data_IF_404776221808
#
_entry.id   IF_404776221808
#
_cell.length_a   1.000
_cell.length_b   1.000
_cell.length_c   1.000
_cell.angle_alpha   90.00
_cell.angle_beta   90.00
_cell.angle_gamma   90.00
#
_symmetry.space_group_name_H-M   'P 1'
#
loop_
_entity.id
_entity.type
_entity.pdbx_description
1 polymer ?
#
# COMPACT_ATOMS: atom_id res chain seq x y z
N UNK A 1 3.20 -17.39 0.22
CA UNK A 1 1.97 -17.96 -0.63
C UNK A 1 0.56 -16.90 -0.66
N UNK A 2 1.03 -15.67 -0.04
CA UNK A 2 -0.07 -14.72 0.60
C UNK A 2 -0.86 -14.41 -0.57
N UNK A 3 0.15 -13.60 -1.84
CA UNK A 3 -0.18 -13.29 -3.17
C UNK A 3 -0.91 -13.92 -4.37
N UNK A 4 -1.25 -15.40 -3.85
CA UNK A 4 -1.87 -16.54 -4.63
C UNK A 4 -3.55 -16.51 -4.39
N UNK A 5 -3.90 -16.57 -3.29
CA UNK A 5 -4.67 -16.38 -2.80
C UNK A 5 -5.74 -15.23 -3.43
N UNK A 6 -5.26 -14.04 -3.62
CA UNK A 6 -5.29 -12.61 -4.02
C UNK A 6 -5.51 -12.95 -5.73
N UNK A 7 -4.39 -13.57 -6.43
CA UNK A 7 -4.74 -14.00 -7.80
C UNK A 7 -5.80 -14.57 -7.93
N UNK A 8 -5.82 -15.53 -7.22
CA UNK A 8 -7.44 -16.61 -7.39
C UNK A 8 -8.73 -15.85 -6.91
N UNK A 9 -8.73 -14.88 -6.39
CA UNK A 9 -9.90 -14.45 -5.75
C UNK A 9 -10.38 -13.43 -7.16
N UNK A 10 -9.10 -12.53 -7.82
CA UNK A 10 -9.30 -11.61 -8.72
C UNK A 10 -10.41 -12.79 -9.99
N UNK A 11 -8.79 -13.90 -10.16
CA UNK A 11 -9.66 -14.68 -11.21
C UNK A 11 -11.33 -15.26 -11.19
N UNK A 12 -11.60 -15.70 -9.91
CA UNK A 12 -13.12 -15.62 -10.04
C UNK A 12 -14.00 -14.24 -10.10
N UNK A 13 -13.67 -13.38 -10.05
CA UNK A 13 -14.03 -12.00 -10.05
C UNK A 13 -14.31 -11.74 -11.76
N UNK A 14 -13.37 -12.05 -12.26
CA UNK A 14 -13.03 -12.07 -13.71
C UNK A 14 -14.38 -12.79 -14.83
N UNK A 15 -13.92 -14.70 -13.83
CA UNK A 15 -14.66 -15.46 -14.51
C UNK A 15 -16.13 -14.84 -14.20
N UNK A 16 -16.80 -14.83 -13.20
CA UNK A 16 -18.08 -14.23 -12.91
C UNK A 16 -18.78 -13.01 -13.80
N UNK A 17 -18.02 -11.82 -14.00
CA UNK A 17 -18.36 -11.42 -15.31
C UNK A 17 -17.99 -11.41 -16.37
N UNK A 18 -17.42 -12.51 -16.81
CA UNK A 18 -17.30 -13.55 -18.28
C UNK A 18 -18.57 -13.85 -18.28
N UNK A 19 -18.89 -14.51 -17.24
CA UNK A 19 -20.34 -15.18 -17.18
C UNK A 19 -21.73 -14.57 -17.52
N UNK A 20 -21.78 -13.48 -16.95
CA UNK A 20 -23.23 -12.49 -16.84
C UNK A 20 -23.12 -11.98 -18.07
N UNK A 21 -21.46 -11.83 -18.73
CA UNK A 21 -21.51 -11.03 -19.97
C UNK A 21 -22.18 -12.01 -21.17
N UNK A 22 -21.83 -13.47 -20.73
CA UNK A 22 -22.68 -14.51 -22.00
C UNK A 22 -23.67 -14.94 -21.44
N UNK A 23 -23.94 -14.72 -20.62
CA UNK A 23 -25.66 -15.42 -20.27
C UNK A 23 -26.37 -14.18 -21.03
N UNK A 24 -26.20 -12.49 -20.74
CA UNK A 24 -26.59 -11.62 -21.85
C UNK A 24 -26.16 -11.63 -22.73
N UNK A 25 -25.35 -12.17 -23.25
CA UNK A 25 -24.94 -11.87 -24.37
C UNK A 25 -25.71 -13.11 -25.42
N UNK A 26 -25.93 -14.04 -25.18
CA UNK A 26 -26.74 -15.39 -25.37
C UNK A 26 -28.16 -15.02 -25.53
N UNK A 27 -28.76 -14.34 -24.92
CA UNK A 27 -30.20 -13.77 -24.55
C UNK A 27 -31.14 -13.38 -26.14
N UNK A 28 -29.93 -12.16 -26.68
CA UNK A 28 -29.68 -11.81 -27.92
C UNK A 28 -29.11 -12.02 -29.16
N UNK A 29 -28.32 -12.90 -29.10
CA UNK A 29 -27.65 -14.20 -30.30
C UNK A 29 -27.33 -15.14 -29.68
N UNK A 30 -28.66 -16.13 -29.65
CA UNK A 30 -29.15 -17.89 -29.22
C UNK A 30 -27.95 -18.60 -30.93
N UNK A 31 -26.81 -18.21 -30.58
CA UNK A 31 -26.18 -19.23 -31.34
C UNK A 31 -25.40 -20.29 -31.00
N UNK A 32 -26.09 -20.63 -29.88
CA UNK A 32 -25.15 -21.77 -28.92
C UNK A 32 -26.65 -22.44 -28.72
N UNK A 33 -27.70 -22.33 -28.58
CA UNK A 33 -28.63 -22.98 -28.59
C UNK A 33 -29.64 -23.58 -27.32
N UNK A 34 -28.84 -22.77 -26.39
CA UNK A 34 -29.45 -22.84 -24.79
C UNK A 34 -30.41 -22.64 -24.14
N UNK A 35 -30.89 -23.70 -24.11
CA UNK A 35 -32.12 -23.25 -23.04
C UNK A 35 -32.24 -22.67 -22.14
N UNK A 36 -33.43 -21.37 -21.28
CA UNK A 36 -33.40 -21.00 -20.00
C UNK A 36 -32.36 -21.88 -19.03
N UNK A 37 -33.38 -22.98 -19.17
CA UNK A 37 -32.87 -23.89 -17.53
C UNK A 37 -31.23 -23.99 -17.68
N UNK A 38 -30.45 -24.30 -18.60
CA UNK A 38 -28.81 -24.20 -18.52
C UNK A 38 -28.32 -23.54 -18.11
N UNK A 39 -29.00 -22.10 -18.94
CA UNK A 39 -28.09 -20.60 -18.53
C UNK A 39 -28.60 -20.09 -17.39
N UNK A 40 -29.52 -20.80 -16.39
CA UNK A 40 -30.03 -20.51 -15.20
C UNK A 40 -28.53 -21.29 -14.18
N UNK A 41 -28.62 -22.99 -15.03
CA UNK A 41 -27.76 -23.84 -14.34
C UNK A 41 -26.04 -23.02 -14.26
N UNK A 42 -25.64 -22.72 -16.00
CA UNK A 42 -24.38 -22.05 -15.63
C UNK A 42 -24.13 -20.93 -14.53
N UNK A 43 -25.39 -20.19 -15.19
CA UNK A 43 -25.28 -18.80 -13.81
C UNK A 43 -25.24 -19.14 -12.10
N UNK A 44 -25.75 -20.09 -11.73
CA UNK A 44 -25.47 -20.59 -10.83
C UNK A 44 -24.00 -20.70 -9.64
N UNK A 45 -22.91 -21.18 -11.41
CA UNK A 45 -21.75 -20.99 -10.77
C UNK A 45 -21.06 -19.98 -10.38
N UNK A 46 -22.03 -18.98 -10.38
CA UNK A 46 -21.40 -17.63 -10.10
C UNK A 46 -21.52 -17.62 -8.36
N UNK A 47 -22.13 -18.41 -7.58
CA UNK A 47 -22.36 -18.46 -6.33
C UNK A 47 -21.32 -18.88 -5.85
N UNK A 48 -20.80 -19.95 -5.80
CA UNK A 48 -19.62 -20.47 -5.43
C UNK A 48 -18.63 -19.60 -5.78
N UNK A 49 -18.16 -18.82 -6.62
CA UNK A 49 -17.04 -18.08 -7.10
C UNK A 49 -17.13 -17.04 -6.55
N UNK A 50 -18.16 -16.38 -6.24
CA UNK A 50 -18.17 -15.55 -5.89
C UNK A 50 -18.13 -15.47 -4.13
N UNK A 51 -18.60 -16.24 -3.98
CA UNK A 51 -17.99 -17.07 -1.81
C UNK A 51 -16.64 -16.84 -1.90
N UNK A 52 -15.71 -17.23 -3.35
CA UNK A 52 -14.03 -17.30 -2.90
C UNK A 52 -13.91 -15.73 -2.51
N UNK A 53 -14.33 -15.13 -4.05
CA UNK A 53 -14.22 -14.16 -3.86
C UNK A 53 -14.34 -12.96 -2.97
N UNK A 54 -15.20 -12.90 -2.17
CA UNK A 54 -15.65 -12.19 -0.74
C UNK A 54 -14.74 -12.73 0.23
N UNK A 55 -14.41 -14.18 0.56
CA UNK A 55 -13.40 -14.69 1.20
C UNK A 55 -12.13 -14.32 1.27
N UNK A 56 -11.55 -14.05 -0.07
CA UNK A 56 -9.93 -14.33 -0.08
C UNK A 56 -9.75 -13.08 -0.87
N UNK A 57 -10.60 -12.07 -1.02
CA UNK A 57 -10.40 -10.71 -1.21
C UNK A 57 -9.82 -10.06 -0.64
N UNK A 58 -8.27 -9.42 -1.01
CA UNK A 58 -7.26 -8.42 0.02
C UNK A 58 -8.48 -7.53 0.69
N UNK A 59 -8.65 -6.66 0.39
CA UNK A 59 -9.72 -5.39 0.61
C UNK A 59 -11.09 -5.70 0.75
N UNK A 60 -11.75 -5.15 1.55
CA UNK A 60 -13.26 -4.33 1.42
C UNK A 60 -13.37 -3.42 0.20
N UNK A 61 -14.03 -3.69 -0.88
CA UNK A 61 -14.07 -2.72 -2.23
C UNK A 61 -14.78 -1.31 -1.90
N UNK A 62 -14.64 -1.21 -0.08
CA UNK A 62 -15.17 0.24 0.55
C UNK A 62 -14.19 0.52 1.34
N UNK A 63 -13.82 1.44 1.50
CA UNK A 63 -13.18 2.08 2.33
C UNK A 63 -11.65 1.78 2.94
N UNK A 64 -11.91 0.11 3.40
CA UNK A 64 -10.31 0.52 4.70
C UNK A 64 -9.20 0.47 3.73
N UNK A 65 -9.04 -0.07 2.51
CA UNK A 65 -7.95 0.10 1.89
C UNK A 65 -7.25 1.65 2.11
N UNK A 66 -7.85 2.30 1.67
CA UNK A 66 -7.99 3.74 2.09
C UNK A 66 -7.64 4.36 3.46
N UNK A 67 -8.35 3.94 4.60
CA UNK A 67 -7.95 3.79 5.57
C UNK A 67 -6.50 3.37 6.67
N UNK A 68 -6.21 1.76 6.04
CA UNK A 68 -4.80 1.56 6.32
C UNK A 68 -3.93 2.34 5.69
N UNK A 69 -4.20 2.63 4.17
CA UNK A 69 -2.89 3.56 3.68
C UNK A 69 -2.67 4.49 3.79
N UNK A 70 -4.00 5.42 4.38
CA UNK A 70 -3.75 6.85 5.33
C UNK A 70 -3.60 6.57 6.68
N UNK A 71 -3.25 5.76 7.57
CA UNK A 71 -2.72 5.43 8.85
C UNK A 71 -1.36 4.86 9.05
N UNK A 72 -1.08 4.34 8.01
CA UNK A 72 0.53 4.07 7.43
C UNK A 72 1.20 5.33 6.99
N UNK A 73 0.21 5.97 6.53
CA UNK A 73 1.19 7.25 5.83
C UNK A 73 0.84 8.66 6.85
N UNK A 74 -0.26 8.32 7.93
CA UNK A 74 0.07 9.53 8.90
C UNK A 74 1.23 9.00 9.90
N UNK A 75 1.22 7.37 10.45
CA UNK A 75 2.07 7.31 11.15
C UNK A 75 4.01 7.29 10.53
N UNK A 76 3.85 7.34 8.80
CA UNK A 76 4.82 7.58 8.54
C UNK A 76 5.34 9.12 8.69
N UNK A 77 4.62 9.90 8.53
CA UNK A 77 4.68 11.35 8.23
C UNK A 77 4.76 11.80 9.77
N UNK A 78 4.14 10.93 10.66
CA UNK A 78 4.30 11.40 12.51
C UNK A 78 5.84 11.39 12.52
N UNK A 79 6.14 9.77 12.09
CA UNK A 79 7.92 9.62 12.14
C UNK A 79 8.82 10.67 11.78
N UNK A 80 8.38 11.43 10.74
CA UNK A 80 8.89 12.19 10.48
C UNK A 80 9.50 13.34 10.79
N UNK A 81 10.41 14.15 11.61
CA UNK A 81 11.08 15.46 12.14
C UNK A 81 11.98 16.35 11.03
N UNK A 82 12.08 17.54 10.89
CA UNK A 82 12.53 18.23 10.19
C UNK A 82 13.63 18.25 10.99
N UNK A 83 15.22 18.34 10.98
CA UNK A 83 16.88 18.82 10.93
C UNK A 83 16.83 20.27 11.22
N UNK A 84 16.71 20.88 12.35
CA UNK A 84 17.08 22.55 12.30
C UNK A 84 18.27 22.98 11.77
N UNK A 85 19.50 22.43 11.53
CA UNK A 85 20.82 22.66 11.16
C UNK A 85 20.44 22.69 9.44
N UNK A 86 19.89 21.76 8.95
CA UNK A 86 19.85 20.95 7.37
C UNK A 86 18.91 21.44 6.70
N UNK A 87 17.49 21.16 7.19
CA UNK A 87 16.22 21.27 6.78
C UNK A 87 15.52 20.12 6.53
N UNK A 88 16.91 19.14 6.47
CA UNK A 88 16.02 17.46 5.81
C UNK A 88 15.48 17.35 6.95
N UNK A 89 14.25 16.31 6.53
CA UNK A 89 13.57 15.35 6.87
C UNK A 89 14.16 14.12 6.98
N UNK A 90 13.73 13.72 8.18
CA UNK A 90 14.39 12.64 8.46
C UNK A 90 13.50 11.73 9.71
N UNK A 91 13.79 10.73 9.86
CA UNK A 91 13.00 9.65 10.47
C UNK A 91 13.04 10.78 12.21
N UNK A 92 12.27 10.31 13.32
CA UNK A 92 12.06 11.46 14.36
C UNK A 92 12.88 10.39 15.42
N UNK A 93 13.43 9.32 15.13
CA UNK A 93 14.19 8.36 15.75
C UNK A 93 15.90 8.70 15.34
N UNK A 94 16.10 9.66 14.45
CA UNK A 94 17.45 9.78 13.42
C UNK A 94 17.74 11.21 14.23
N UNK A 95 16.44 12.36 14.79
CA UNK A 95 16.87 13.57 15.70
C UNK A 95 16.91 13.34 17.01
N UNK A 96 17.98 14.23 17.66
CA UNK A 96 18.36 14.54 18.86
C UNK A 96 18.28 15.63 18.90
N UNK A 97 17.15 16.60 19.68
CA UNK A 97 17.41 17.80 20.16
C UNK A 97 17.14 18.62 19.09
N UNK A 98 16.45 17.94 17.96
CA UNK A 98 16.05 18.85 16.79
C UNK A 98 17.03 19.17 15.55
N UNK A 99 18.22 17.89 15.69
CA UNK A 99 19.18 17.83 14.93
C UNK A 99 20.00 16.30 14.33
N UNK A 100 19.51 16.34 13.53
CA UNK A 100 19.52 14.60 12.78
C UNK A 100 21.43 14.09 13.28
N UNK A 101 21.07 12.99 13.12
CA UNK A 101 22.53 12.00 13.53
C UNK A 101 23.39 12.47 12.06
N UNK A 102 23.20 12.97 11.02
CA UNK A 102 24.16 13.05 10.39
C UNK A 102 25.22 14.64 10.66
N UNK A 103 23.91 15.49 10.96
CA UNK A 103 25.06 16.72 11.58
C UNK A 103 25.45 16.64 12.76
N UNK A 104 24.85 16.13 13.66
CA UNK A 104 25.84 15.77 14.96
C UNK A 104 27.24 14.98 14.59
N UNK A 105 27.23 13.87 13.71
CA UNK A 105 28.13 13.71 13.47
C UNK A 105 29.16 13.86 12.60
N UNK A 106 28.84 15.33 12.17
CA UNK A 106 30.07 16.17 11.36
C UNK A 106 30.67 16.99 12.37
N UNK A 107 29.30 17.16 13.35
CA UNK A 107 30.23 18.30 14.54
C UNK A 107 31.21 17.66 15.59
N UNK A 108 30.83 16.48 15.63
CA UNK A 108 31.31 14.87 16.62
C UNK A 108 32.72 14.89 15.67
N UNK A 109 32.77 15.00 14.46
CA UNK A 109 34.15 14.38 13.51
C UNK A 109 34.73 15.96 13.84
N UNK A 110 34.10 17.37 13.82
CA UNK A 110 35.11 18.31 14.15
C UNK A 110 35.53 18.40 15.26
N UNK A 111 34.73 17.59 16.57
CA UNK A 111 35.32 18.17 17.46
C UNK A 111 36.68 17.10 18.46
N UNK A 112 36.82 16.01 17.23
CA UNK A 112 38.26 15.37 17.21
C UNK A 112 39.63 15.93 16.27
N UNK A 113 38.99 17.56 16.06
CA UNK A 113 40.12 18.37 15.38
C UNK A 113 40.30 19.50 17.01
N UNK A 114 41.55 19.28 17.29
CA UNK A 114 41.69 19.88 18.40
C UNK A 114 41.47 21.45 18.02
N UNK A 115 40.43 21.64 18.40
CA UNK A 115 40.30 23.69 18.21
C UNK A 115 42.08 23.98 18.83
N UNK A 116 43.21 23.73 18.52
CA UNK A 116 43.98 25.26 19.09
C UNK A 116 43.62 26.45 19.49
N UNK A 117 43.13 26.61 20.68
CA UNK A 117 42.35 27.99 21.18
C UNK A 117 43.64 29.18 20.56
N UNK A 118 42.99 30.34 19.37
CA UNK A 118 44.16 31.47 19.43
C UNK A 118 44.39 32.09 20.71
N UNK A 119 45.48 32.16 20.82
CA UNK A 119 45.87 32.67 21.88
C UNK A 119 45.72 34.72 21.59
N UNK A 120 44.56 35.33 22.32
CA UNK A 120 44.47 36.11 21.39
C UNK A 120 45.45 37.36 22.51
N UNK A 121 46.24 37.88 21.49
CA UNK A 121 47.72 38.50 22.23
C UNK A 121 47.11 40.13 22.51
N UNK A 122 47.42 40.12 24.05
CA UNK A 122 47.23 41.51 24.58
C UNK A 122 48.47 42.51 23.83
N UNK A 123 47.51 43.50 23.09
CA UNK A 123 47.99 45.45 22.87
C UNK A 123 46.88 46.12 23.00
#
# INVERSE_FOLDING_TARGET
>A
MKYIKYFLAYLSLITIIGLFVFSFYTVFKDDFGLSLIERDIIMSATIPLFYLYIEWRPFKLTGNLDLYLKEKWDNYLDSQKTCLNCNKVVKSSEIKNGICKSCRDLDNKNSKFGYKRKERNER
#
